data_IF_301289095759
#
_entry.id   IF_301289095759
#
_cell.length_a   1.000
_cell.length_b   1.000
_cell.length_c   1.000
_cell.angle_alpha   90.00
_cell.angle_beta   90.00
_cell.angle_gamma   90.00
#
_symmetry.space_group_name_H-M   'P 1'
#
loop_
_entity.id
_entity.type
_entity.pdbx_description
1 polymer ?
#
# COMPACT_ATOMS: atom_id res chain seq x y z
N UNK A 1 -8.50 -17.82 -11.19
CA UNK A 1 -8.35 -17.18 -12.33
C UNK A 1 -7.75 -17.90 -13.62
N UNK A 2 -9.18 -17.19 -15.10
CA UNK A 2 -8.43 -17.47 -16.30
C UNK A 2 -8.10 -16.09 -17.17
N UNK A 3 -7.56 -16.21 -18.24
CA UNK A 3 -7.55 -15.20 -18.63
C UNK A 3 -7.34 -15.35 -20.25
N UNK A 4 -7.67 -14.18 -21.22
CA UNK A 4 -7.44 -14.36 -22.74
C UNK A 4 -6.62 -12.91 -23.77
N UNK A 5 -5.86 -13.70 -24.10
CA UNK A 5 -4.75 -12.75 -24.69
C UNK A 5 -5.30 -12.31 -26.17
N UNK A 6 -5.76 -10.82 -26.11
CA UNK A 6 -6.06 -10.59 -27.90
C UNK A 6 -5.16 -9.33 -28.30
N UNK A 7 -5.49 -9.03 -29.75
CA UNK A 7 -4.71 -7.97 -30.50
C UNK A 7 -5.44 -7.00 -30.07
N UNK A 8 -4.38 -5.57 -29.89
CA UNK A 8 -5.12 -4.27 -29.98
C UNK A 8 -5.12 -4.06 -31.34
N UNK A 9 -6.10 -2.46 -31.63
CA UNK A 9 -6.15 -1.73 -32.69
C UNK A 9 -4.78 -0.99 -33.72
N UNK A 10 -4.27 -0.58 -32.27
CA UNK A 10 -2.93 -0.38 -32.34
C UNK A 10 -1.63 -1.60 -32.35
N UNK A 11 -2.08 -2.67 -32.78
CA UNK A 11 -1.08 -3.29 -33.30
C UNK A 11 -0.54 -3.97 -32.00
N UNK A 12 -0.77 -3.98 -30.85
CA UNK A 12 0.12 -4.16 -29.42
C UNK A 12 -1.10 -5.37 -28.91
N UNK A 13 -0.88 -6.28 -28.12
CA UNK A 13 -1.07 -7.14 -27.48
C UNK A 13 -1.67 -6.44 -25.33
N UNK A 14 -3.11 -7.31 -24.80
CA UNK A 14 -3.65 -7.35 -23.77
C UNK A 14 -3.64 -8.46 -23.06
N UNK A 15 -3.83 -8.88 -22.23
CA UNK A 15 -4.70 -9.45 -21.66
C UNK A 15 -5.78 -9.22 -20.91
N UNK A 16 -6.69 -9.99 -20.90
CA UNK A 16 -8.07 -9.64 -20.01
C UNK A 16 -7.87 -11.05 -18.96
N UNK A 17 -8.34 -10.61 -17.84
CA UNK A 17 -8.49 -11.46 -16.59
C UNK A 17 -9.92 -11.46 -16.34
N UNK A 18 -10.11 -13.30 -15.90
CA UNK A 18 -11.77 -13.35 -15.39
C UNK A 18 -11.05 -13.79 -13.87
N UNK A 19 -12.00 -13.99 -13.16
CA UNK A 19 -12.74 -14.24 -12.27
C UNK A 19 -12.75 -16.01 -12.47
N UNK A 20 -13.11 -17.11 -11.50
CA UNK A 20 -13.57 -18.83 -11.96
C UNK A 20 -14.78 -18.78 -12.45
N UNK A 21 -16.14 -18.13 -11.73
CA UNK A 21 -17.21 -17.93 -12.11
C UNK A 21 -17.54 -17.14 -13.86
N UNK A 22 -16.34 -16.76 -14.63
CA UNK A 22 -16.29 -16.24 -15.80
C UNK A 22 -16.55 -14.33 -15.92
N UNK A 23 -16.37 -13.87 -14.74
CA UNK A 23 -16.78 -12.20 -14.19
C UNK A 23 -15.34 -11.59 -14.56
N UNK A 24 -15.39 -10.24 -15.53
CA UNK A 24 -14.27 -9.83 -15.81
C UNK A 24 -13.43 -9.31 -14.75
N UNK A 25 -12.44 -9.24 -14.27
CA UNK A 25 -11.49 -8.77 -13.45
C UNK A 25 -10.80 -7.50 -13.88
N UNK A 26 -9.58 -7.27 -14.66
CA UNK A 26 -9.13 -6.46 -15.13
C UNK A 26 -8.47 -6.57 -16.58
N UNK A 27 -7.80 -5.96 -17.55
CA UNK A 27 -6.89 -5.96 -18.83
C UNK A 27 -6.12 -4.99 -18.25
N UNK A 28 -4.57 -6.06 -18.60
CA UNK A 28 -3.07 -5.44 -18.53
C UNK A 28 -2.85 -4.17 -19.09
N UNK A 29 -1.92 -4.03 -19.12
CA UNK A 29 -0.99 -3.03 -19.80
C UNK A 29 -0.77 -3.84 -21.28
N UNK A 30 -0.35 -2.46 -22.32
CA UNK A 30 0.03 -3.30 -23.61
C UNK A 30 1.69 -3.99 -24.05
N UNK A 31 1.75 -5.26 -24.06
CA UNK A 31 2.91 -5.36 -24.90
C UNK A 31 2.91 -5.64 -26.07
N UNK A 32 4.20 -5.61 -26.49
CA UNK A 32 4.53 -5.55 -27.69
C UNK A 32 4.17 -7.01 -28.87
N UNK A 33 4.44 -7.98 -28.22
CA UNK A 33 4.04 -9.31 -28.96
C UNK A 33 3.66 -10.26 -28.22
N UNK A 34 2.50 -10.80 -28.68
CA UNK A 34 1.87 -12.02 -27.98
C UNK A 34 1.78 -13.05 -27.24
N UNK A 35 3.38 -13.87 -27.38
CA UNK A 35 4.15 -14.78 -26.09
C UNK A 35 4.04 -14.38 -24.88
N UNK A 36 4.25 -12.83 -25.15
CA UNK A 36 5.16 -11.96 -23.77
C UNK A 36 3.49 -11.82 -22.92
N UNK A 37 2.99 -11.29 -23.61
CA UNK A 37 0.86 -11.27 -22.98
C UNK A 37 1.00 -12.73 -22.51
N UNK A 38 1.01 -13.50 -23.30
CA UNK A 38 0.48 -15.24 -22.67
C UNK A 38 1.26 -15.37 -21.60
N UNK A 39 2.73 -15.34 -21.73
CA UNK A 39 4.00 -15.46 -20.56
C UNK A 39 3.34 -14.79 -19.39
N UNK A 40 3.10 -13.85 -19.46
CA UNK A 40 2.94 -12.95 -18.38
C UNK A 40 1.83 -13.26 -17.68
N UNK A 41 0.51 -13.66 -18.40
CA UNK A 41 -0.97 -13.77 -17.96
C UNK A 41 -0.94 -15.06 -17.49
N UNK A 42 -0.19 -16.16 -17.74
CA UNK A 42 0.05 -18.04 -17.08
C UNK A 42 0.25 -17.34 -15.84
N UNK A 43 2.23 -16.41 -15.87
CA UNK A 43 2.46 -16.80 -14.46
C UNK A 43 1.60 -15.89 -13.26
N UNK A 44 0.83 -14.83 -14.07
CA UNK A 44 0.26 -14.26 -12.84
C UNK A 44 -1.49 -14.67 -12.64
N UNK A 45 -1.55 -15.79 -13.62
CA UNK A 45 -2.86 -16.35 -13.18
C UNK A 45 -2.27 -17.69 -11.72
N UNK A 46 -1.23 -18.36 -12.53
CA UNK A 46 -0.50 -19.15 -11.24
C UNK A 46 -0.11 -18.93 -10.19
N UNK A 47 0.42 -17.52 -9.77
CA UNK A 47 0.60 -16.85 -8.97
C UNK A 47 -0.84 -16.60 -8.01
N UNK A 48 -2.12 -15.91 -8.78
CA UNK A 48 -3.11 -15.52 -8.21
C UNK A 48 -3.77 -16.33 -7.12
N UNK A 49 -4.00 -17.47 -8.00
CA UNK A 49 -4.99 -18.89 -8.10
C UNK A 49 -4.19 -19.60 -6.76
N UNK A 50 -3.08 -19.30 -6.11
CA UNK A 50 -2.07 -19.70 -4.85
C UNK A 50 -1.80 -18.45 -4.12
N UNK A 51 -1.93 -17.36 -4.35
CA UNK A 51 -1.90 -16.62 -2.94
C UNK A 51 -2.71 -16.77 -2.08
N UNK A 52 -3.56 -16.72 -1.80
CA UNK A 52 -5.21 -16.74 -1.36
C UNK A 52 -4.94 -18.17 0.06
N UNK A 53 -4.31 -19.32 -0.75
CA UNK A 53 -3.85 -20.54 0.20
C UNK A 53 -2.51 -21.01 0.99
N UNK A 54 -1.83 -19.54 0.31
CA UNK A 54 0.15 -19.28 0.92
C UNK A 54 0.36 -20.81 0.18
N UNK A 55 -0.10 -21.08 -0.79
CA UNK A 55 0.84 -22.09 -1.98
C UNK A 55 2.05 -21.95 -2.80
N UNK A 56 2.16 -20.07 -2.39
CA UNK A 56 3.33 -19.09 -3.29
C UNK A 56 3.70 -17.87 -2.57
N UNK A 57 5.12 -17.88 -2.62
CA UNK A 57 5.59 -16.55 -1.93
C UNK A 57 5.18 -15.52 -2.79
N UNK A 58 4.96 -14.16 -2.11
CA UNK A 58 4.56 -13.13 -2.82
C UNK A 58 5.54 -11.71 -1.79
N UNK A 59 5.97 -11.18 -2.26
CA UNK A 59 6.76 -9.79 -2.15
C UNK A 59 5.22 -8.78 -1.68
N UNK A 60 5.31 -8.19 -0.49
CA UNK A 60 4.30 -7.57 0.01
C UNK A 60 4.89 -5.94 0.51
N UNK A 61 4.22 -4.56 -0.05
CA UNK A 61 4.54 -3.56 0.35
C UNK A 61 3.37 -3.29 1.68
N UNK A 62 3.76 -3.03 2.87
CA UNK A 62 3.08 -2.12 3.91
C UNK A 62 3.63 -1.39 4.65
N UNK A 63 2.30 -0.14 4.42
CA UNK A 63 2.64 0.97 4.77
C UNK A 63 2.26 1.09 5.97
N UNK A 64 3.24 1.30 7.16
CA UNK A 64 2.71 1.91 8.34
C UNK A 64 2.45 2.98 8.71
N UNK A 65 1.04 3.00 9.06
CA UNK A 65 0.03 4.73 9.50
C UNK A 65 0.14 4.72 10.65
N UNK A 66 0.74 5.96 11.72
CA UNK A 66 0.91 6.01 13.04
C UNK A 66 -0.04 7.18 12.87
N UNK A 67 -1.33 6.90 13.98
CA UNK A 67 -2.35 7.74 14.46
C UNK A 67 -2.00 9.16 14.83
N UNK A 68 -0.44 9.18 15.37
CA UNK A 68 0.49 10.87 15.82
C UNK A 68 0.57 11.37 14.20
N UNK A 69 0.21 10.73 13.06
CA UNK A 69 0.71 11.35 11.41
C UNK A 69 -0.31 12.12 11.32
N UNK A 70 0.38 13.53 11.28
CA UNK A 70 0.25 14.92 10.85
C UNK A 70 -0.42 14.95 9.48
N UNK A 71 -0.45 14.01 8.17
CA UNK A 71 -0.13 13.85 7.15
C UNK A 71 1.41 14.66 6.49
N UNK A 72 1.21 15.01 5.04
CA UNK A 72 2.37 15.43 4.40
C UNK A 72 2.13 16.62 4.32
N UNK A 73 3.47 17.59 4.03
CA UNK A 73 3.44 18.93 3.86
C UNK A 73 3.02 19.06 2.58
N UNK A 74 2.51 20.40 2.32
CA UNK A 74 1.96 20.88 1.31
C UNK A 74 2.54 20.37 -0.48
N UNK A 75 3.79 20.68 0.10
CA UNK A 75 4.51 20.36 -1.58
C UNK A 75 5.17 18.77 -1.18
N UNK A 76 4.99 17.97 -0.23
CA UNK A 76 5.32 16.45 -0.53
C UNK A 76 4.77 15.77 -0.89
N UNK A 77 4.91 14.24 -1.26
CA UNK A 77 4.22 13.45 -1.55
C UNK A 77 2.74 12.40 -0.84
N UNK A 78 1.86 12.00 -0.65
CA UNK A 78 0.62 11.86 -0.16
C UNK A 78 1.25 11.22 1.28
N UNK A 79 2.54 10.13 0.89
CA UNK A 79 2.65 9.44 2.06
C UNK A 79 3.87 10.04 2.94
N UNK A 80 4.38 11.14 3.06
CA UNK A 80 5.73 11.79 3.27
C UNK A 80 5.78 11.20 4.87
N UNK A 81 6.36 11.12 5.59
CA UNK A 81 6.51 10.84 6.76
C UNK A 81 6.12 9.47 7.23
N UNK A 82 5.77 8.94 6.38
CA UNK A 82 5.47 7.08 6.75
C UNK A 82 6.90 5.76 6.61
N UNK A 83 6.67 4.98 6.74
CA UNK A 83 7.24 3.98 6.93
C UNK A 83 6.78 2.91 5.81
N UNK A 84 7.59 2.24 5.19
CA UNK A 84 6.78 1.39 4.38
C UNK A 84 8.14 -0.11 4.44
N UNK A 85 7.03 -1.28 5.60
CA UNK A 85 8.15 -2.34 5.36
C UNK A 85 7.90 -2.92 4.10
N UNK A 86 8.96 -3.57 3.51
CA UNK A 86 9.44 -4.32 1.92
C UNK A 86 9.56 -5.63 2.70
N UNK A 87 8.63 -6.75 2.55
CA UNK A 87 9.30 -8.50 2.71
C UNK A 87 8.47 -9.64 1.87
N UNK A 88 9.03 -10.45 2.39
CA UNK A 88 8.20 -11.88 1.69
C UNK A 88 7.15 -12.66 2.31
N UNK A 89 6.35 -13.15 1.98
CA UNK A 89 5.50 -14.53 2.91
C UNK A 89 4.78 -15.26 1.95
N UNK A 90 4.37 -16.07 2.18
CA UNK A 90 3.45 -17.12 1.57
C UNK A 90 2.03 -17.30 1.85
N UNK A 91 2.15 -16.10 3.44
CA UNK A 91 0.40 -15.55 4.04
C UNK A 91 0.75 -14.28 4.25
N UNK A 92 0.55 -13.40 3.24
CA UNK A 92 0.70 -12.30 3.98
C UNK A 92 -0.48 -11.29 4.91
N UNK A 93 -1.82 -11.80 4.71
CA UNK A 93 -2.40 -11.73 6.21
C UNK A 93 -2.26 -12.13 7.47
N UNK A 94 -1.71 -13.19 7.27
CA UNK A 94 -0.78 -13.86 8.26
C UNK A 94 -0.22 -13.16 8.93
N UNK A 95 0.62 -12.51 8.09
CA UNK A 95 1.85 -12.10 8.30
C UNK A 95 1.72 -10.66 9.24
N UNK A 96 0.68 -9.80 8.07
CA UNK A 96 0.04 -8.55 8.55
C UNK A 96 -0.31 -8.93 10.21
N UNK A 97 -1.20 -9.62 10.34
CA UNK A 97 -1.73 -10.05 12.00
C UNK A 97 -0.41 -10.05 12.88
N UNK A 98 0.66 -10.69 12.38
CA UNK A 98 1.63 -10.90 13.79
C UNK A 98 2.56 -10.08 13.76
N UNK A 99 2.47 -8.65 12.53
CA UNK A 99 3.27 -7.20 12.70
C UNK A 99 2.17 -6.49 13.21
N UNK A 100 1.20 -6.64 13.54
CA UNK A 100 -0.03 -5.47 14.02
C UNK A 100 -0.01 -5.84 15.32
N UNK A 101 0.41 -6.91 16.20
CA UNK A 101 0.32 -7.15 17.62
C UNK A 101 1.78 -6.03 18.73
N UNK A 102 2.56 -5.85 17.68
CA UNK A 102 3.73 -5.20 18.34
C UNK A 102 4.23 -4.24 17.79
N UNK A 103 3.11 -3.49 16.53
CA UNK A 103 3.00 -2.21 15.92
C UNK A 103 1.60 -0.86 16.21
N UNK A 104 2.27 0.12 16.79
CA UNK A 104 1.21 1.09 17.05
C UNK A 104 1.10 2.29 15.67
N UNK A 105 -0.70 2.60 15.99
CA UNK A 105 -0.85 2.67 14.75
C UNK A 105 -1.84 1.68 13.71
N UNK A 106 -2.02 1.92 12.31
CA UNK A 106 -2.63 0.99 11.45
C UNK A 106 -1.35 0.54 10.52
N UNK A 107 -1.45 -0.88 10.41
CA UNK A 107 -0.63 -1.50 8.90
C UNK A 107 -1.90 -1.85 7.87
N UNK A 108 -1.52 -1.11 6.94
CA UNK A 108 -1.96 -1.26 5.50
C UNK A 108 -1.39 -1.84 4.74
N UNK A 109 -1.90 -3.08 4.21
CA UNK A 109 -1.09 -4.02 2.97
C UNK A 109 -1.24 -2.75 1.31
N UNK A 110 -0.28 -2.25 0.89
CA UNK A 110 -0.22 -1.15 -0.43
C UNK A 110 -0.39 -1.98 -1.93
N UNK A 111 0.33 -2.86 -1.66
CA UNK A 111 0.80 -3.87 -2.85
C UNK A 111 1.32 -4.90 -3.04
N UNK A 112 1.06 -6.37 -3.58
CA UNK A 112 1.82 -7.14 -4.01
C UNK A 112 2.38 -7.54 -4.71
N UNK A 113 3.33 -8.20 -5.22
CA UNK A 113 3.59 -8.93 -6.19
C UNK A 113 4.22 -10.16 -6.27
N UNK A 114 4.23 -10.96 -7.47
CA UNK A 114 4.86 -12.41 -7.32
C UNK A 114 6.89 -12.25 -7.23
N UNK A 115 6.97 -12.83 -6.42
CA UNK A 115 8.80 -12.94 -6.07
C UNK A 115 9.03 -13.75 -4.91
N UNK A 116 10.40 -14.04 -4.78
CA UNK A 116 10.93 -15.04 -3.77
C UNK A 116 12.13 -14.01 -2.89
N UNK A 117 12.92 -14.87 -2.64
CA UNK A 117 13.86 -14.39 -1.91
C UNK A 117 14.99 -13.22 -2.42
N UNK A 118 15.43 -13.59 -4.19
CA UNK A 118 16.17 -12.86 -4.75
C UNK A 118 15.48 -12.13 -5.58
N UNK A 119 14.02 -11.79 -5.20
CA UNK A 119 13.65 -10.17 -5.65
C UNK A 119 13.02 -9.27 -4.46
N UNK A 120 13.33 -10.07 -3.32
CA UNK A 120 13.19 -9.22 -2.31
C UNK A 120 14.34 -8.39 -2.42
N UNK A 121 15.82 -9.30 -1.92
CA UNK A 121 16.84 -9.26 -1.77
C UNK A 121 17.29 -7.39 -2.98
N UNK A 122 16.71 -7.80 -4.12
CA UNK A 122 16.96 -6.94 -5.46
C UNK A 122 16.04 -5.58 -4.74
N UNK A 123 14.83 -5.24 -4.25
CA UNK A 123 14.44 -4.19 -3.82
C UNK A 123 14.94 -3.92 -2.48
N UNK A 124 15.61 -4.55 -1.49
CA UNK A 124 16.17 -4.09 -0.19
C UNK A 124 17.66 -3.47 -1.00
N UNK A 125 18.08 -4.12 -1.89
CA UNK A 125 19.07 -2.68 -2.35
C UNK A 125 18.79 -1.77 -3.02
N UNK A 126 17.56 -1.85 -4.36
CA UNK A 126 16.91 -0.64 -5.16
C UNK A 126 16.83 0.60 -4.04
N UNK A 127 16.42 0.31 -2.37
CA UNK A 127 16.01 1.13 -1.73
C UNK A 127 16.64 0.97 -0.37
N UNK A 128 18.17 0.99 -0.39
CA UNK A 128 18.53 0.43 0.91
C UNK A 128 18.63 2.00 0.92
N UNK A 129 18.94 2.96 0.42
CA UNK A 129 19.67 4.57 1.30
C UNK A 129 18.07 4.64 1.85
N UNK A 130 16.88 4.57 1.66
CA UNK A 130 15.91 4.51 2.29
C UNK A 130 15.14 4.07 3.79
N UNK A 131 16.42 2.63 3.64
CA UNK A 131 16.47 1.91 4.82
C UNK A 131 16.26 2.43 6.15
N UNK A 132 15.85 2.16 7.36
CA UNK A 132 15.99 2.42 8.74
C UNK A 132 16.16 1.51 9.74
N UNK A 133 15.77 0.62 9.58
CA UNK A 133 15.74 -0.40 10.50
C UNK A 133 15.21 -2.02 10.37
N UNK A 134 16.06 -2.48 9.72
CA UNK A 134 15.62 -4.01 9.31
C UNK A 134 15.07 -3.98 7.96
N UNK A 135 13.79 -4.40 7.83
CA UNK A 135 12.93 -4.17 6.49
C UNK A 135 12.07 -3.09 6.45
N UNK A 136 11.86 -2.08 7.32
CA UNK A 136 11.23 -0.78 7.50
C UNK A 136 12.03 0.09 6.39
N UNK A 137 11.43 1.23 5.65
CA UNK A 137 12.25 1.83 4.81
C UNK A 137 11.59 3.45 4.87
N UNK A 138 11.76 4.84 5.08
CA UNK A 138 10.95 5.83 4.83
C UNK A 138 10.52 5.68 3.61
N UNK A 139 9.05 6.07 3.38
CA UNK A 139 8.38 6.43 2.28
C UNK A 139 8.88 7.12 1.05
N UNK A 140 9.69 7.31 0.52
CA UNK A 140 9.76 8.33 -0.78
C UNK A 140 8.75 8.83 -1.98
N UNK A 141 8.84 9.91 -2.45
CA UNK A 141 8.26 9.49 -3.82
C UNK A 141 8.38 8.21 -4.75
N UNK A 142 9.64 8.22 -4.87
CA UNK A 142 10.38 7.07 -5.38
C UNK A 142 9.75 5.99 -5.13
N UNK A 143 10.05 5.53 -3.99
CA UNK A 143 9.50 4.23 -3.02
C UNK A 143 7.61 4.09 -3.17
N UNK A 144 6.85 5.05 -3.36
CA UNK A 144 5.55 5.58 -3.45
C UNK A 144 5.00 5.39 -4.58
N UNK A 145 5.67 5.65 -5.80
CA UNK A 145 5.69 5.47 -6.95
C UNK A 145 5.68 3.99 -7.19
N UNK A 146 6.89 3.29 -7.08
CA UNK A 146 7.00 2.01 -7.24
C UNK A 146 5.84 1.08 -6.74
N UNK A 147 5.29 1.63 -5.66
CA UNK A 147 4.01 0.90 -5.08
C UNK A 147 2.76 0.76 -5.66
N UNK A 148 2.71 2.23 -6.11
CA UNK A 148 1.28 2.54 -7.04
C UNK A 148 1.56 1.84 -7.96
N UNK A 149 2.63 1.47 -9.11
CA UNK A 149 3.45 0.82 -10.28
C UNK A 149 2.96 -0.48 -10.10
N UNK A 150 3.55 -1.25 -8.84
CA UNK A 150 3.39 -2.37 -8.89
C UNK A 150 1.73 -2.84 -8.56
N UNK A 151 1.12 -2.44 -7.35
CA UNK A 151 -0.03 -2.18 -7.67
C UNK A 151 -1.42 -2.37 -8.89
N UNK A 152 -0.77 -1.44 -9.97
CA UNK A 152 -1.82 -1.15 -10.76
C UNK A 152 -1.09 -2.29 -11.80
N UNK A 153 -0.09 -3.14 -12.05
CA UNK A 153 0.37 -4.04 -12.78
C UNK A 153 0.00 -5.39 -12.61
N UNK A 154 -0.01 -5.58 -10.92
CA UNK A 154 -0.20 -6.88 -10.63
C UNK A 154 -1.79 -7.23 -9.98
N UNK A 155 -2.10 -5.72 -9.73
CA UNK A 155 -3.88 -5.32 -9.61
C UNK A 155 -4.89 -6.35 -8.15
N UNK A 156 -3.29 -6.76 -7.56
CA UNK A 156 -4.16 -7.73 -6.11
C UNK A 156 -3.53 -6.84 -4.87
N UNK A 157 -4.72 -6.50 -4.32
CA UNK A 157 -5.10 -6.16 -3.27
C UNK A 157 -6.17 -6.41 -2.74
N UNK A 158 -5.99 -6.68 -0.95
CA UNK A 158 -7.49 -7.29 -0.82
C UNK A 158 -8.19 -5.83 -0.20
N UNK A 159 -9.42 -6.21 -0.60
CA UNK A 159 -10.74 -5.39 -0.67
C UNK A 159 -10.40 -4.32 0.84
N UNK A 160 -10.20 -5.19 1.89
CA UNK A 160 -10.18 -3.65 3.53
C UNK A 160 -9.19 -3.15 3.05
N UNK A 161 -7.74 -3.25 2.24
CA UNK A 161 -6.45 -2.61 2.46
C UNK A 161 -6.68 -2.00 1.49
N UNK A 162 -7.61 -1.96 -0.16
CA UNK A 162 -7.96 -0.97 -1.08
C UNK A 162 -8.55 0.05 -0.37
N UNK A 163 -9.58 0.21 0.49
CA UNK A 163 -10.30 0.91 1.14
C UNK A 163 -9.36 1.39 2.11
N UNK A 164 -8.67 0.87 3.05
CA UNK A 164 -7.62 1.76 3.84
C UNK A 164 -7.16 2.75 3.11
N UNK A 165 -6.41 2.18 2.06
CA UNK A 165 -5.47 3.18 1.13
C UNK A 165 -6.04 4.79 0.60
N UNK A 166 -7.77 4.45 0.20
CA UNK A 166 -8.57 5.11 -0.42
C UNK A 166 -8.22 6.01 1.11
N UNK A 167 -8.95 6.02 1.96
CA UNK A 167 -9.21 6.89 3.62
C UNK A 167 -7.51 7.57 3.48
N UNK A 168 -6.52 6.38 3.23
CA UNK A 168 -5.50 7.23 3.48
C UNK A 168 -5.04 8.22 2.90
N UNK A 169 -5.81 8.23 1.30
CA UNK A 169 -5.15 9.04 0.47
C UNK A 169 -6.30 10.49 0.73
N UNK A 170 -7.62 10.09 0.89
CA UNK A 170 -8.18 11.29 1.90
C UNK A 170 -7.78 12.00 2.89
N UNK A 171 -7.04 11.36 4.19
CA UNK A 171 -7.13 11.83 5.11
C UNK A 171 -5.50 12.60 4.51
N UNK A 172 -4.52 11.92 3.76
CA UNK A 172 -3.72 12.66 3.38
C UNK A 172 -4.29 14.41 2.83
N UNK A 173 -5.02 14.18 2.06
CA UNK A 173 -5.75 15.65 1.46
C UNK A 173 -6.15 16.78 2.80
N UNK A 174 -7.14 15.87 3.67
CA UNK A 174 -7.28 16.81 4.57
C UNK A 174 -6.49 17.24 5.24
N UNK A 175 -5.49 16.67 6.03
CA UNK A 175 -4.37 17.09 6.82
C UNK A 175 -3.47 18.35 5.64
N UNK A 176 -3.26 18.60 4.85
CA UNK A 176 -2.78 18.98 3.96
C UNK A 176 -4.03 20.82 3.99
N UNK A 177 -5.16 20.71 3.57
CA UNK A 177 -6.22 21.48 3.72
C UNK A 177 -6.04 22.17 4.81
N UNK A 178 -5.94 21.30 5.94
CA UNK A 178 -5.69 21.83 7.67
C UNK A 178 -4.47 22.60 7.85
N UNK A 179 -3.06 22.18 7.34
CA UNK A 179 -2.34 23.18 7.31
C UNK A 179 -1.96 24.19 6.31
N UNK A 180 -2.58 23.57 5.13
CA UNK A 180 -2.89 25.79 4.61
C UNK A 180 -3.60 26.68 5.61
N UNK A 181 -5.31 26.21 6.26
CA UNK A 181 -5.53 27.02 7.00
C UNK A 181 -4.65 27.48 8.47
N UNK A 182 -3.76 26.90 9.14
CA UNK A 182 -3.68 26.55 10.17
C UNK A 182 -2.13 27.37 10.21
N UNK A 183 -1.72 27.59 8.97
CA UNK A 183 0.05 27.51 8.26
C UNK A 183 0.95 27.00 8.74
N UNK A 184 0.62 25.76 9.53
CA UNK A 184 1.47 24.80 10.40
C UNK A 184 1.17 23.42 10.06
N UNK A 185 1.96 22.48 10.93
CA UNK A 185 1.20 21.16 11.44
C UNK A 185 0.05 21.31 12.28
N UNK A 186 -1.04 20.38 12.49
CA UNK A 186 -1.50 20.01 13.50
C UNK A 186 -1.38 19.58 14.32
N UNK A 187 -1.58 19.64 15.38
CA UNK A 187 -0.94 18.88 16.40
C UNK A 187 -2.44 17.31 16.72
N UNK A 188 -1.94 16.02 16.13
CA UNK A 188 -2.57 14.80 16.15
C UNK A 188 -2.28 14.31 17.71
N UNK A 189 -2.01 14.77 18.44
CA UNK A 189 -2.16 13.82 19.67
C UNK A 189 -1.90 15.05 20.81
N UNK A 190 -3.21 14.02 21.90
CA UNK A 190 -3.05 15.49 23.21
C UNK A 190 -2.07 14.81 23.75
N UNK A 191 -1.55 16.17 24.27
CA UNK A 191 -0.23 15.61 25.24
C UNK A 191 -0.67 15.14 26.10
N UNK A 192 -0.20 14.24 27.33
CA UNK A 192 -0.22 13.78 28.73
C UNK A 192 -0.89 14.71 29.58
N UNK A 193 -1.92 13.80 30.63
CA UNK A 193 -2.37 15.21 31.59
C UNK A 193 -0.56 15.36 32.35
N UNK A 194 0.48 14.93 32.61
CA UNK A 194 1.18 14.99 33.25
C UNK A 194 2.37 16.37 32.07
N UNK A 195 1.91 16.58 31.09
CA UNK A 195 2.71 17.40 30.42
C UNK A 195 1.57 18.24 29.99
N UNK A 196 2.46 19.70 30.01
CA UNK A 196 2.28 21.09 29.79
C UNK A 196 1.79 21.44 28.01
N UNK A 197 0.30 21.85 27.95
CA UNK A 197 -0.07 21.49 26.30
C UNK A 197 1.06 23.01 25.78
N UNK A 198 1.67 22.79 25.03
CA UNK A 198 2.75 24.15 23.74
C UNK A 198 2.19 23.51 22.77
N UNK A 199 0.84 23.03 22.09
CA UNK A 199 0.20 22.88 20.87
C UNK A 199 -0.69 24.15 20.57
N UNK A 200 -0.96 24.10 19.34
CA UNK A 200 -1.90 25.29 18.69
C UNK A 200 -3.26 24.93 18.24
N UNK A 201 -3.46 23.96 18.09
CA UNK A 201 -4.60 23.74 17.44
C UNK A 201 -4.58 21.91 17.22
N UNK A 202 -5.57 21.41 17.76
CA UNK A 202 -5.71 19.81 17.93
C UNK A 202 -6.40 19.12 16.60
N UNK A 203 -6.33 18.57 15.83
CA UNK A 203 -7.35 17.94 14.56
C UNK A 203 -6.91 16.74 14.65
N UNK A 204 -8.06 15.70 15.43
CA UNK A 204 -8.36 14.26 14.67
C UNK A 204 -9.01 13.66 13.75
N UNK A 205 -8.22 13.32 12.63
CA UNK A 205 -9.37 12.89 11.73
C UNK A 205 -9.26 11.47 11.66
N UNK A 206 -8.64 11.13 12.82
CA UNK A 206 -9.17 9.38 12.42
C UNK A 206 -9.88 9.28 14.03
N UNK A 207 -9.67 9.93 15.39
CA UNK A 207 -10.77 9.33 16.65
C UNK A 207 -12.06 10.79 16.80
N UNK A 208 -13.01 10.73 15.98
CA UNK A 208 -13.90 11.66 16.30
C UNK A 208 -15.02 12.02 16.95
N UNK A 209 -14.14 12.32 18.34
CA UNK A 209 -15.06 12.17 19.61
C UNK A 209 -16.05 13.51 20.17
N UNK A 210 -17.51 13.38 19.91
CA UNK A 210 -17.88 14.13 20.70
C UNK A 210 -18.49 13.09 22.46
N UNK A 211 -17.74 13.53 23.54
CA UNK A 211 -17.53 12.76 24.44
C UNK A 211 -19.11 12.23 25.08
N UNK A 212 -19.04 10.76 25.29
CA UNK A 212 -18.65 10.48 26.75
C UNK A 212 -18.33 9.05 26.26
N UNK A 213 -17.29 8.42 26.16
CA UNK A 213 -16.86 6.98 26.48
C UNK A 213 -16.71 6.35 28.21
N UNK A 214 -19.22 6.46 28.63
CA UNK A 214 -19.11 5.66 29.71
C UNK A 214 -19.24 4.20 29.77
N UNK A 215 -18.74 3.46 30.23
CA UNK A 215 -19.16 2.43 30.92
C UNK A 215 -19.82 2.45 31.76
#
# INVERSE_FOLDING_TARGET
MDSEVRKCKCGRFVADIYHDDGDFYFTTEHFDYRPKAEQWAEDWCNWANRVADGGVDSIYYIIQVPDTWAGPAVDAHPYHGLFVKIGRSKNVIQRLKNLQTGTYGDLVIHALEPGGSEREAELHKQFASLRRQGEWFSCSQSLAEHMFDTWKKYKMLPPEHQQKVLMLCERSIAYRKVREILGKAPDTVNPSLEEDWHGSFFVDLVYSSLAKSGK
#
